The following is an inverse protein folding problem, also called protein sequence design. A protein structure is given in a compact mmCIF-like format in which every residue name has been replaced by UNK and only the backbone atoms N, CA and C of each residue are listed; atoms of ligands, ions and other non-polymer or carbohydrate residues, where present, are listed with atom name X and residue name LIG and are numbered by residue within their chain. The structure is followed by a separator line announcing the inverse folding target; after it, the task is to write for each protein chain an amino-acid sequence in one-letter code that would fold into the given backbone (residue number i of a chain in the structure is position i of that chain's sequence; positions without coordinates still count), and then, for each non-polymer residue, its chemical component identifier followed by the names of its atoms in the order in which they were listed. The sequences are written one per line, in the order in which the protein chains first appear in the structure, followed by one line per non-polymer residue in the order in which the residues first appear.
data_IF_370078970941
#
_entry.id   IF_370078970941
#
_cell.length_a   1.000
_cell.length_b   1.000
_cell.length_c   1.000
_cell.angle_alpha   90.00
_cell.angle_beta   90.00
_cell.angle_gamma   90.00
#
_symmetry.space_group_name_H-M   'P 1'
#
loop_
_entity.id
_entity.type
_entity.pdbx_description
1 polymer ?
#
# COMPACT_ATOMS: atom_id res chain seq x y z
N UNK A 1 23.96 22.72 11.64
CA UNK A 1 24.69 21.41 11.47
C UNK A 1 23.37 20.57 10.35
N UNK A 2 23.83 20.77 9.09
CA UNK A 2 22.33 20.04 8.27
C UNK A 2 22.90 18.34 8.37
N UNK A 3 21.91 17.61 8.38
CA UNK A 3 21.48 16.22 8.38
C UNK A 3 21.44 16.43 6.96
N UNK A 4 22.81 16.10 6.15
CA UNK A 4 22.90 15.05 4.69
C UNK A 4 22.29 14.17 4.96
N UNK A 5 21.32 13.52 5.20
CA UNK A 5 20.92 12.22 4.59
C UNK A 5 21.13 12.23 3.43
N UNK A 6 22.23 11.00 2.91
CA UNK A 6 22.14 10.72 1.80
C UNK A 6 21.09 10.17 1.51
N UNK A 7 20.27 10.79 0.43
CA UNK A 7 19.06 9.62 -0.27
C UNK A 7 19.89 8.79 -0.58
N UNK A 8 19.27 7.93 -0.65
CA UNK A 8 19.59 6.50 -2.15
C UNK A 8 19.71 7.07 -3.18
N UNK A 9 20.77 6.75 -4.22
CA UNK A 9 20.15 7.43 -5.48
C UNK A 9 19.09 6.70 -6.22
N UNK A 10 18.76 6.55 -7.54
CA UNK A 10 17.50 6.85 -8.28
C UNK A 10 18.16 4.79 -8.58
N UNK A 11 19.14 4.00 -8.77
CA UNK A 11 19.48 2.80 -8.93
C UNK A 11 18.85 2.02 -7.37
N UNK A 12 19.65 2.23 -6.41
CA UNK A 12 19.09 1.91 -5.22
C UNK A 12 17.89 1.93 -4.71
N UNK A 13 17.12 3.25 -5.74
CA UNK A 13 15.57 3.07 -5.11
C UNK A 13 14.90 2.15 -5.70
N UNK A 14 15.06 2.05 -7.42
CA UNK A 14 14.73 0.45 -7.90
C UNK A 14 14.82 -0.52 -7.54
N UNK A 15 15.24 -0.69 -7.06
CA UNK A 15 16.63 -2.19 -6.33
C UNK A 15 15.57 -2.22 -5.07
N UNK A 16 14.87 -1.39 -4.64
CA UNK A 16 14.04 -1.23 -2.99
C UNK A 16 12.90 -1.67 -3.42
N UNK A 17 12.41 -1.22 -4.59
CA UNK A 17 10.90 -1.18 -5.54
C UNK A 17 11.27 -3.03 -5.65
N UNK A 18 11.44 -3.19 -6.63
CA UNK A 18 11.84 -4.41 -7.23
C UNK A 18 11.82 -5.47 -5.26
N UNK A 19 12.49 -5.61 -4.67
CA UNK A 19 12.60 -6.25 -3.98
C UNK A 19 11.38 -5.88 -2.90
N UNK A 20 10.44 -4.73 -3.04
CA UNK A 20 9.10 -4.84 -2.02
C UNK A 20 7.87 -5.10 -3.29
N UNK A 21 8.27 -4.94 -4.46
CA UNK A 21 7.50 -5.81 -5.27
C UNK A 21 6.89 -6.95 -4.72
N UNK A 22 8.48 -7.64 -5.10
CA UNK A 22 8.54 -9.16 -5.08
C UNK A 22 8.00 -9.85 -3.36
N UNK A 23 8.00 -8.93 -2.56
CA UNK A 23 7.51 -9.52 -1.36
C UNK A 23 5.94 -9.52 -1.05
N UNK A 24 5.51 -7.84 -1.61
CA UNK A 24 4.42 -7.95 -1.12
C UNK A 24 2.93 -8.81 -1.93
N UNK A 25 3.49 -9.44 -3.26
CA UNK A 25 2.70 -9.94 -4.62
C UNK A 25 2.60 -11.32 -4.07
N UNK A 26 3.30 -12.25 -2.80
CA UNK A 26 3.10 -13.17 -2.33
C UNK A 26 2.45 -13.23 -1.30
N UNK A 27 1.23 -11.92 -1.22
CA UNK A 27 0.24 -12.35 -0.69
C UNK A 27 -0.95 -11.81 -1.02
N UNK A 28 -1.62 -12.98 -1.18
CA UNK A 28 -3.17 -12.99 -2.05
C UNK A 28 -4.16 -11.82 -1.59
N UNK A 29 -5.47 -11.90 -2.12
CA UNK A 29 -6.39 -11.02 -1.91
C UNK A 29 -7.04 -11.15 -0.27
N UNK A 30 -7.54 -10.31 0.07
CA UNK A 30 -7.75 -9.87 1.81
C UNK A 30 -6.40 -10.10 2.52
N UNK A 31 -5.88 -10.10 2.66
CA UNK A 31 -4.52 -10.13 3.24
C UNK A 31 -3.39 -8.92 3.12
N UNK A 32 -4.01 -8.03 2.93
CA UNK A 32 -3.56 -6.51 3.43
C UNK A 32 -3.16 -6.38 4.22
N UNK A 33 -3.75 -6.37 5.58
CA UNK A 33 -2.84 -6.59 6.77
C UNK A 33 -1.69 -7.32 6.84
N UNK A 34 -1.68 -8.44 6.55
CA UNK A 34 -0.50 -8.76 6.81
C UNK A 34 0.69 -8.57 6.11
N UNK A 35 0.34 -8.06 4.66
CA UNK A 35 1.17 -7.74 3.95
C UNK A 35 1.89 -6.60 4.13
N UNK A 36 1.03 -5.49 5.06
CA UNK A 36 1.58 -3.92 5.36
C UNK A 36 2.36 -4.42 6.44
N UNK A 37 2.35 -5.00 7.30
CA UNK A 37 3.00 -5.80 8.65
C UNK A 37 4.33 -6.17 8.28
N UNK A 38 4.20 -7.31 7.35
CA UNK A 38 5.39 -8.16 6.63
C UNK A 38 6.61 -6.85 6.17
N UNK A 39 5.87 -6.25 5.53
CA UNK A 39 6.63 -5.43 4.72
C UNK A 39 7.39 -3.88 5.33
N UNK A 40 6.47 -3.29 6.27
CA UNK A 40 7.05 -2.47 7.46
C UNK A 40 8.04 -3.07 8.45
N UNK A 41 7.57 -4.75 8.97
CA UNK A 41 9.56 -5.21 9.50
C UNK A 41 10.43 -4.98 8.78
N UNK A 42 10.39 -5.37 7.38
CA UNK A 42 11.21 -6.10 6.67
C UNK A 42 12.19 -4.57 5.92
N UNK A 43 11.38 -3.19 6.06
CA UNK A 43 11.95 -2.12 6.29
C UNK A 43 12.55 -1.70 7.28
N UNK A 44 11.66 -1.74 8.64
CA UNK A 44 12.74 -1.33 9.84
C UNK A 44 13.53 -2.14 10.08
N UNK A 45 13.89 -3.53 9.70
CA UNK A 45 15.34 -4.08 10.26
C UNK A 45 16.40 -3.54 9.38
N UNK A 46 15.92 -2.85 7.82
CA UNK A 46 17.20 -2.26 7.05
C UNK A 46 16.94 -0.75 7.19
N UNK A 47 16.60 -0.45 8.42
CA UNK A 47 16.81 1.12 8.55
C UNK A 47 15.96 1.96 7.48
N UNK A 48 15.65 1.77 6.45
CA UNK A 48 14.43 2.24 5.11
C UNK A 48 13.15 2.96 6.16
N UNK A 49 12.85 4.49 5.73
CA UNK A 49 11.93 5.05 6.42
C UNK A 49 10.81 4.71 5.71
N UNK A 50 9.87 4.46 5.90
CA UNK A 50 8.38 4.60 5.56
C UNK A 50 7.00 5.01 6.18
N UNK A 51 6.05 4.89 5.53
CA UNK A 51 4.68 5.49 6.03
C UNK A 51 3.77 4.24 5.49
N UNK A 52 3.23 3.84 7.40
CA UNK A 52 1.83 2.93 7.20
C UNK A 52 0.45 3.91 7.02
N UNK A 53 -0.15 3.53 5.10
CA UNK A 53 -1.65 3.62 5.07
C UNK A 53 -2.34 3.27 5.83
N UNK A 54 -3.23 3.48 5.85
CA UNK A 54 -5.26 3.19 6.24
C UNK A 54 -5.83 3.66 5.56
N UNK A 55 -6.67 3.01 4.43
CA UNK A 55 -7.76 3.67 4.10
C UNK A 55 -9.09 2.27 4.67
N UNK A 56 -10.16 3.52 4.72
CA UNK A 56 -11.24 2.37 5.11
C UNK A 56 -12.77 3.33 4.78
N UNK A 57 -13.54 2.55 4.56
CA UNK A 57 -15.08 2.75 3.90
C UNK A 57 -15.26 3.67 5.57
N UNK A 58 -16.32 4.69 5.03
CA UNK A 58 -16.48 5.84 6.10
C UNK A 58 -18.09 4.87 7.07
N UNK A 59 -18.96 4.02 6.20
CA UNK A 59 -19.86 3.26 7.26
C UNK A 59 -19.81 2.30 7.34
N UNK A 60 -20.42 1.63 8.68
CA UNK A 60 -20.31 0.43 9.42
C UNK A 60 -20.56 -0.59 8.56
N UNK A 61 -21.58 -0.69 7.95
CA UNK A 61 -22.16 -1.65 6.80
C UNK A 61 -21.53 -1.60 5.83
N UNK A 62 -20.40 -1.08 5.11
CA UNK A 62 -19.66 -1.11 3.94
C UNK A 62 -18.22 -1.70 3.80
N UNK A 63 -18.55 -2.95 3.70
CA UNK A 63 -17.20 -3.97 4.32
C UNK A 63 -16.25 -4.62 2.87
N UNK A 64 -16.50 -4.13 1.36
CA UNK A 64 -16.59 -4.42 0.22
C UNK A 64 -15.93 -3.24 -0.14
N UNK A 65 -14.31 -3.36 -0.69
CA UNK A 65 -14.09 -2.78 -1.51
C UNK A 65 -13.02 -3.48 -2.98
N UNK A 66 -13.23 -2.83 -3.65
CA UNK A 66 -12.77 -2.70 -5.51
C UNK A 66 -11.78 -2.34 -5.80
N UNK A 67 -10.86 -2.87 -6.76
CA UNK A 67 -9.67 -2.36 -7.54
C UNK A 67 -9.94 -2.15 -8.91
N UNK A 68 -10.11 -0.46 -9.22
CA UNK A 68 -10.00 -0.44 -10.53
C UNK A 68 -8.49 -1.21 -11.73
N UNK A 69 -7.34 -1.15 -10.60
CA UNK A 69 -6.72 -1.67 -11.33
C UNK A 69 -7.14 -3.22 -11.66
N UNK A 70 -7.32 -4.00 -10.77
CA UNK A 70 -7.75 -5.29 -10.43
C UNK A 70 -8.61 -5.45 -12.06
N UNK A 71 -9.87 -4.90 -11.68
CA UNK A 71 -10.98 -4.94 -12.70
C UNK A 71 -10.24 -4.57 -14.07
N UNK A 72 -9.64 -3.63 -14.46
CA UNK A 72 -8.64 -3.85 -15.72
C UNK A 72 -7.72 -4.38 -16.08
N UNK A 73 -7.62 -5.65 -15.05
CA UNK A 73 -7.35 -6.85 -15.44
C UNK A 73 -8.10 -8.09 -15.72
N UNK A 74 -9.30 -7.77 -15.27
CA UNK A 74 -10.07 -8.89 -15.45
C UNK A 74 -10.70 -9.97 -14.08
N UNK A 75 -10.45 -8.98 -13.06
CA UNK A 75 -10.50 -9.46 -11.57
C UNK A 75 -11.42 -8.21 -10.83
N UNK A 76 -12.40 -8.88 -10.67
CA UNK A 76 -13.99 -8.64 -9.75
C UNK A 76 -13.97 -8.61 -8.54
N UNK A 77 -13.24 -9.52 -8.52
CA UNK A 77 -13.39 -9.70 -6.39
C UNK A 77 -12.81 -8.85 -5.68
N UNK A 78 -13.66 -9.10 -4.50
CA UNK A 78 -13.54 -7.96 -3.54
C UNK A 78 -11.88 -8.02 -2.83
N UNK A 79 -11.30 -6.67 -2.56
CA UNK A 79 -10.15 -6.79 -2.02
C UNK A 79 -10.18 -6.90 -0.40
N UNK A 80 -11.48 -6.59 0.34
CA UNK A 80 -11.57 -6.43 1.78
C UNK A 80 -12.88 -7.40 1.98
N UNK A 81 -13.19 -7.72 3.46
CA UNK A 81 -14.52 -8.21 3.92
C UNK A 81 -14.38 -7.43 5.20
N UNK A 82 -14.10 -6.45 5.67
CA UNK A 82 -14.55 -5.61 6.73
C UNK A 82 -13.87 -3.62 6.16
N UNK A 83 -14.31 -3.60 5.09
CA UNK A 83 -14.01 -1.91 4.53
C UNK A 83 -12.43 -1.53 4.98
N UNK A 84 -11.72 -2.22 5.25
CA UNK A 84 -9.90 -1.60 5.70
C UNK A 84 -9.03 -2.32 4.93
N UNK A 85 -8.28 -1.64 3.98
CA UNK A 85 -6.93 -1.74 3.35
C UNK A 85 -6.18 -0.90 3.61
N UNK A 86 -4.82 -1.45 3.24
CA UNK A 86 -3.69 -0.96 3.78
C UNK A 86 -2.63 -1.15 3.14
N UNK A 87 -1.92 0.42 3.01
CA UNK A 87 -0.50 0.48 2.13
C UNK A 87 0.95 0.65 2.88
N UNK A 88 1.88 0.47 2.49
CA UNK A 88 3.44 1.24 2.90
C UNK A 88 4.16 1.96 1.99
N UNK A 89 4.11 3.07 2.12
CA UNK A 89 4.84 3.97 1.62
C UNK A 89 6.36 4.14 1.62
N UNK A 90 7.57 3.89 0.28
CA UNK A 90 8.45 4.24 0.69
C UNK A 90 8.85 4.62 -0.33
N UNK A 91 9.45 5.76 -0.42
CA UNK A 91 10.23 6.62 -1.77
C UNK A 91 9.44 7.09 -2.49
N UNK A 92 8.15 7.67 -1.49
CA UNK A 92 7.14 8.15 -3.00
C UNK A 92 6.19 7.31 -3.62
N UNK A 93 6.23 5.82 -3.63
CA UNK A 93 5.00 4.92 -4.10
C UNK A 93 4.41 4.10 -3.03
N UNK A 94 3.58 4.11 -2.68
CA UNK A 94 2.75 2.95 -1.69
C UNK A 94 2.61 1.48 -2.36
N UNK A 95 2.86 0.16 -1.58
CA UNK A 95 3.00 -0.75 -2.30
C UNK A 95 2.18 -1.73 -1.18
N UNK A 96 1.19 -2.35 -1.98
CA UNK A 96 -0.14 -3.30 -1.19
C UNK A 96 0.01 -4.87 -1.47
N UNK A 97 -0.34 -5.34 -1.65
CA UNK A 97 -0.52 -6.98 -2.21
C UNK A 97 -1.20 -6.90 -3.63
N UNK A 98 -1.59 -6.04 -4.15
CA UNK A 98 -2.51 -6.05 -5.86
C UNK A 98 -1.35 -6.12 -6.43
N UNK A 99 -0.10 -5.32 -6.46
CA UNK A 99 0.99 -5.12 -7.68
C UNK A 99 2.11 -4.96 -7.52
N UNK A 100 3.26 -5.57 -8.11
CA UNK A 100 4.24 -5.47 -7.65
C UNK A 100 5.34 -4.07 -7.75
N UNK A 101 4.62 -3.10 -8.65
CA UNK A 101 5.13 -1.64 -9.22
C UNK A 101 4.99 -0.60 -7.71
N UNK A 102 3.86 -0.97 -7.19
CA UNK A 102 3.40 0.24 -6.10
C UNK A 102 2.72 1.49 -6.76
N UNK A 103 1.93 2.11 -6.29
CA UNK A 103 1.29 3.99 -7.25
C UNK A 103 1.85 4.47 -6.33
N UNK A 104 1.72 5.83 -6.59
CA UNK A 104 1.56 7.05 -5.87
C UNK A 104 0.10 7.26 -5.19
N UNK A 105 0.48 8.44 -4.07
CA UNK A 105 -0.36 8.33 -2.92
C UNK A 105 -1.70 8.58 -3.38
N UNK A 106 -1.77 9.65 -4.90
CA UNK A 106 -2.83 10.45 -5.62
C UNK A 106 -3.49 8.89 -6.27
N UNK A 107 -2.67 7.77 -7.14
CA UNK A 107 -3.20 7.17 -8.33
C UNK A 107 -3.71 5.62 -6.73
N UNK A 108 -3.06 5.89 -5.36
CA UNK A 108 -3.54 4.31 -4.58
C UNK A 108 -4.74 4.98 -4.11
N UNK A 109 -4.91 6.44 -3.76
CA UNK A 109 -6.19 6.59 -3.34
C UNK A 109 -7.39 6.54 -4.47
N UNK A 110 -7.30 7.00 -5.79
CA UNK A 110 -8.25 6.84 -6.81
C UNK A 110 -8.48 5.58 -7.44
N UNK A 111 -7.46 4.35 -6.60
CA UNK A 111 -7.74 3.13 -7.33
C UNK A 111 -9.04 2.47 -6.88
N UNK A 112 -9.46 3.06 -5.50
CA UNK A 112 -10.71 2.13 -5.15
C UNK A 112 -11.77 2.23 -5.43
N UNK A 113 -12.71 1.25 -5.21
CA UNK A 113 -14.33 1.79 -5.33
C UNK A 113 -15.05 1.30 -4.25
N UNK A 114 -16.33 1.72 -3.39
CA UNK A 114 -17.18 1.35 -2.52
C UNK A 114 -18.27 1.39 -3.24
N UNK A 115 -19.51 0.93 -2.32
CA UNK A 115 -20.40 1.51 -2.62
C UNK A 115 -20.97 2.71 -2.20
N UNK A 116 -20.50 3.69 -1.29
CA UNK A 116 -20.81 4.82 -1.31
C UNK A 116 -19.69 5.86 -2.10
N UNK A 117 -18.29 5.17 -2.09
CA UNK A 117 -17.32 5.69 -3.27
C UNK A 117 -16.53 6.87 -1.77
N UNK A 118 -16.82 6.78 -0.68
CA UNK A 118 -16.35 7.61 0.49
C UNK A 118 -15.57 6.75 1.18
N UNK A 119 -14.36 7.38 1.28
CA UNK A 119 -12.92 6.73 2.26
C UNK A 119 -12.61 7.94 3.04
N UNK A 120 -12.13 7.10 4.24
CA UNK A 120 -11.24 8.07 5.03
C UNK A 120 -10.04 7.20 4.58
N UNK A 121 -9.41 8.19 4.70
CA UNK A 121 -7.78 8.14 4.05
C UNK A 121 -6.59 8.22 5.14
N UNK A 122 -5.96 7.80 6.20
CA UNK A 122 -4.70 8.13 6.70
C UNK A 122 -3.28 7.66 7.52
N UNK A 123 -2.57 8.41 7.20
CA UNK A 123 -0.93 7.85 7.47
C UNK A 123 -1.51 7.51 9.36
N UNK A 124 -1.23 6.25 9.53
CA UNK A 124 -1.23 5.68 10.75
C UNK A 124 0.12 5.74 11.39
N UNK A 125 0.78 5.46 10.55
CA UNK A 125 2.36 5.32 11.51
C UNK A 125 3.56 5.88 10.99
N UNK A 126 4.68 6.77 10.86
CA UNK A 126 6.12 6.91 10.08
C UNK A 126 7.12 5.78 11.16
N UNK A 127 7.80 5.83 10.38
CA UNK A 127 8.95 4.77 10.85
C UNK A 127 10.42 4.80 10.14
#
# INVERSE_FOLDING_TARGET
MLFLYNLPDDLAIIEIHQAIGNLVIRFPLLHCQECAKTLKQWLKQRKIPGKLWRLSTIYDNEDFILSNRLEKQGCFETITENGVHYGVEVFGKIFDNLSRQGLYPDDWIQDFTSLSNEFKIEVIEEF
#
